data_IF_628395539273
#
_entry.id   IF_628395539273
#
_cell.length_a   1.000
_cell.length_b   1.000
_cell.length_c   1.000
_cell.angle_alpha   90.00
_cell.angle_beta   90.00
_cell.angle_gamma   90.00
#
_symmetry.space_group_name_H-M   'P 1'
#
loop_
_entity.id
_entity.type
_entity.pdbx_description
1 polymer ?
#
# COMPACT_ATOMS: atom_id res chain seq x y z
N UNK A 1 -5.74 15.58 8.30
CA UNK A 1 -4.68 15.42 7.78
C UNK A 1 -4.43 13.24 7.97
N UNK A 2 -5.73 12.99 8.38
CA UNK A 2 -5.68 12.00 8.74
C UNK A 2 -5.61 10.52 7.73
N UNK A 3 -5.64 10.95 6.28
CA UNK A 3 -4.83 10.16 5.41
C UNK A 3 -3.87 10.06 4.96
N UNK A 4 -3.13 11.17 5.02
CA UNK A 4 -1.46 11.73 4.86
C UNK A 4 -0.76 10.36 6.56
N UNK A 5 -1.44 10.18 7.77
CA UNK A 5 -1.04 9.59 8.63
C UNK A 5 -1.20 8.40 8.22
N UNK A 6 -2.45 7.78 7.98
CA UNK A 6 -2.70 6.34 7.82
C UNK A 6 -2.03 5.34 6.57
N UNK A 7 -1.42 6.30 5.88
CA UNK A 7 -0.27 6.03 4.67
C UNK A 7 1.24 6.14 5.13
N UNK A 8 1.45 6.76 6.00
CA UNK A 8 2.63 6.88 7.08
C UNK A 8 2.75 6.10 7.64
N UNK A 9 2.19 6.06 8.29
CA UNK A 9 1.70 4.09 9.62
C UNK A 9 1.57 3.24 8.80
N UNK A 10 1.06 2.87 7.30
CA UNK A 10 1.49 2.15 6.41
C UNK A 10 2.71 1.55 5.76
N UNK A 11 3.24 3.10 5.58
CA UNK A 11 4.81 2.83 5.24
C UNK A 11 5.77 2.83 6.25
N UNK A 12 5.11 2.83 7.77
CA UNK A 12 6.00 2.14 8.98
C UNK A 12 5.63 0.37 9.02
N UNK A 13 4.85 -0.03 8.70
CA UNK A 13 4.47 -1.60 9.14
C UNK A 13 5.70 -2.43 8.22
N UNK A 14 5.98 -3.25 9.02
CA UNK A 14 7.14 -4.23 8.78
C UNK A 14 6.49 -5.40 7.96
N UNK A 15 6.95 -5.35 7.06
CA UNK A 15 5.99 -6.80 5.98
C UNK A 15 6.52 -8.15 6.22
N UNK A 16 7.35 -8.05 7.21
CA UNK A 16 7.96 -9.40 7.98
C UNK A 16 6.77 -10.31 8.79
N UNK A 17 6.92 -11.58 8.60
CA UNK A 17 5.96 -12.66 9.51
C UNK A 17 4.27 -12.67 8.93
N UNK A 18 3.84 -12.39 7.89
CA UNK A 18 2.81 -11.72 7.61
C UNK A 18 1.80 -13.19 7.18
N UNK A 19 1.03 -13.68 7.91
CA UNK A 19 -0.08 -14.64 7.09
C UNK A 19 -1.03 -14.39 6.00
N UNK A 20 -1.08 -15.26 5.66
CA UNK A 20 -2.01 -15.05 4.07
C UNK A 20 -3.29 -14.40 4.03
N UNK A 21 -3.95 -14.18 5.55
CA UNK A 21 -4.71 -13.15 5.25
C UNK A 21 -4.64 -11.87 5.87
N UNK A 22 -3.58 -11.54 6.44
CA UNK A 22 -2.69 -10.65 6.81
C UNK A 22 -2.01 -9.80 5.56
N UNK A 23 -1.89 -10.63 4.50
CA UNK A 23 -1.16 -9.90 3.31
C UNK A 23 -2.55 -10.09 2.59
N UNK A 24 -3.17 -10.65 2.44
CA UNK A 24 -4.31 -10.41 1.28
C UNK A 24 -5.32 -8.56 2.11
N UNK A 25 -5.19 -8.77 3.66
CA UNK A 25 -5.88 -7.32 4.06
C UNK A 25 -4.80 -6.05 3.56
N UNK A 26 -3.57 -6.68 3.96
CA UNK A 26 -2.31 -5.45 3.72
C UNK A 26 -2.53 -4.98 2.33
N UNK A 27 -3.15 -5.99 1.25
CA UNK A 27 -2.93 -5.54 -0.17
C UNK A 27 -4.31 -4.63 -0.70
N UNK A 28 -5.20 -4.57 0.23
CA UNK A 28 -6.40 -4.15 -0.28
C UNK A 28 -6.59 -2.39 0.68
N UNK A 29 -5.43 -2.46 1.62
CA UNK A 29 -5.41 -1.58 2.71
C UNK A 29 -4.64 -0.32 1.65
N UNK A 30 -3.21 -0.89 1.16
CA UNK A 30 -2.51 -0.06 0.02
C UNK A 30 -3.30 0.28 -1.15
N UNK A 31 -4.12 -0.54 -1.62
CA UNK A 31 -5.23 -0.33 -2.94
C UNK A 31 -5.69 0.77 -2.91
N UNK A 32 -6.60 1.03 -1.24
CA UNK A 32 -7.57 1.93 -1.00
C UNK A 32 -6.80 3.26 -0.53
N UNK A 33 -5.66 3.14 0.13
CA UNK A 33 -4.63 4.50 0.29
C UNK A 33 -4.35 4.82 -0.70
N UNK A 34 -3.82 4.38 -1.56
CA UNK A 34 -3.42 4.64 -3.14
C UNK A 34 -4.32 5.45 -4.08
N UNK A 35 -5.61 5.00 -3.90
CA UNK A 35 -6.84 5.79 -4.59
C UNK A 35 -7.35 6.60 -4.04
N UNK A 36 -7.81 6.79 -2.47
CA UNK A 36 -7.44 8.14 -1.99
C UNK A 36 -6.82 9.28 -2.16
N UNK A 37 -5.80 8.83 -1.99
CA UNK A 37 -4.69 9.69 -2.08
C UNK A 37 -4.74 10.66 -3.94
N UNK A 38 -4.78 9.36 -4.74
CA UNK A 38 -4.78 10.30 -5.82
C UNK A 38 -6.14 10.91 -6.52
N UNK A 39 -7.31 10.96 -5.55
CA UNK A 39 -8.44 11.76 -5.56
C UNK A 39 -7.84 13.35 -5.32
N UNK A 40 -7.13 13.24 -3.82
CA UNK A 40 -6.83 15.00 -3.51
C UNK A 40 -5.14 15.09 -4.40
N UNK A 41 -4.62 14.02 -4.81
CA UNK A 41 -3.86 14.43 -6.03
C UNK A 41 -4.14 15.35 -7.07
N UNK A 42 -5.31 14.11 -7.41
CA UNK A 42 -5.51 14.97 -9.23
C UNK A 42 -6.32 17.12 -8.90
N UNK A 43 -6.75 17.28 -7.27
CA UNK A 43 -7.07 18.55 -7.36
C UNK A 43 -5.63 19.26 -6.97
N UNK A 44 -5.14 18.89 -6.20
CA UNK A 44 -4.03 19.79 -5.56
C UNK A 44 -2.20 19.75 -6.24
N UNK A 45 -2.26 18.23 -6.54
CA UNK A 45 -1.12 18.19 -7.59
C UNK A 45 0.19 18.08 -7.05
N UNK A 46 0.26 17.94 -5.89
CA UNK A 46 1.31 18.00 -4.55
C UNK A 46 1.97 17.15 -4.87
N UNK A 47 3.37 16.89 -5.13
CA UNK A 47 4.82 15.81 -5.56
C UNK A 47 4.44 15.13 -4.50
N UNK A 48 4.07 15.51 -3.30
CA UNK A 48 4.65 14.72 -1.89
C UNK A 48 3.30 13.62 -1.72
N UNK A 49 2.05 13.75 -2.18
CA UNK A 49 1.25 12.96 -2.49
C UNK A 49 1.53 12.06 -3.39
N UNK A 50 2.14 12.02 -4.74
CA UNK A 50 2.95 11.18 -5.34
C UNK A 50 4.29 10.29 -4.94
N UNK A 51 4.87 10.92 -3.89
CA UNK A 51 5.69 10.12 -3.26
C UNK A 51 5.14 9.28 -3.00
N UNK A 52 4.39 9.57 -1.45
CA UNK A 52 3.95 8.59 -0.90
C UNK A 52 2.77 7.51 -1.54
N UNK A 53 2.57 8.12 -2.78
CA UNK A 53 1.68 6.88 -3.83
C UNK A 53 3.07 5.96 -3.93
N UNK A 54 3.99 6.40 -4.56
CA UNK A 54 4.79 5.22 -5.14
C UNK A 54 5.49 4.48 -3.95
N UNK A 55 5.62 5.30 -2.75
CA UNK A 55 6.07 4.04 -1.92
C UNK A 55 4.95 2.96 -1.52
N UNK A 56 4.25 3.46 -0.75
CA UNK A 56 3.00 2.20 -0.56
C UNK A 56 2.95 1.58 -2.17
N UNK A 57 2.79 1.52 -3.54
CA UNK A 57 2.83 1.00 -4.31
C UNK A 57 3.99 0.09 -4.58
N UNK A 58 4.99 0.30 -4.38
CA UNK A 58 5.99 -0.71 -3.80
C UNK A 58 6.18 -1.54 -2.86
N UNK A 59 5.62 -1.51 -1.65
CA UNK A 59 5.08 -2.35 -0.78
C UNK A 59 4.12 -3.22 -1.32
N UNK A 60 3.03 -2.77 -1.68
CA UNK A 60 1.77 -3.58 -2.18
C UNK A 60 2.58 -4.66 -3.18
N UNK A 61 3.42 -3.96 -4.36
CA UNK A 61 4.01 -5.06 -5.07
C UNK A 61 4.69 -6.14 -4.45
N UNK A 62 5.74 -6.62 -3.01
CA UNK A 62 6.44 -6.76 -2.43
C UNK A 62 5.29 -7.78 -2.00
N UNK A 63 4.11 -7.44 -1.21
CA UNK A 63 3.27 -8.23 -0.53
C UNK A 63 2.32 -8.69 -1.65
N UNK A 64 2.11 -8.24 -2.73
CA UNK A 64 1.68 -9.18 -4.02
C UNK A 64 2.25 -10.00 -4.28
N UNK A 65 3.67 -9.62 -4.82
CA UNK A 65 4.42 -10.86 -5.13
C UNK A 65 4.42 -12.29 -4.41
N UNK A 66 4.55 -11.79 -2.71
CA UNK A 66 4.68 -13.00 -1.95
C UNK A 66 3.14 -13.54 -1.60
N UNK A 67 2.08 -13.23 -2.26
CA UNK A 67 1.10 -13.76 -2.18
C UNK A 67 0.22 -14.64 -3.65
N UNK A 68 1.47 -14.32 -5.01
CA UNK A 68 1.34 -14.84 -5.54
C UNK A 68 2.29 -16.08 -6.28
N UNK A 69 3.47 -16.00 -5.38
CA UNK A 69 4.62 -17.01 -5.44
C UNK A 69 3.50 -17.96 -4.46
N UNK A 70 2.45 -17.96 -3.47
CA UNK A 70 2.18 -19.17 -3.18
C UNK A 70 1.24 -19.52 -3.65
N UNK A 71 0.37 -19.02 -4.17
CA UNK A 71 -0.89 -19.75 -5.22
C UNK A 71 -0.28 -20.42 -6.66
N UNK A 72 1.04 -20.07 -7.42
CA UNK A 72 1.75 -20.98 -8.28
C UNK A 72 2.85 -22.15 -7.97
N UNK A 73 2.36 -22.20 -6.33
CA UNK A 73 3.28 -23.26 -5.90
C UNK A 73 2.23 -24.25 -4.68
N UNK A 74 1.12 -24.13 -5.38
CA UNK A 74 -0.02 -25.16 -4.70
C UNK A 74 -0.93 -25.59 -5.84
#
# INVERSE_FOLDING_TARGET
MKLIDEALAFESKKIGHMSTSDRVSASREAKALVLKINEIYKITKDPKLMEIMKTITVKKRKIEKRLKGLLNSA
#
